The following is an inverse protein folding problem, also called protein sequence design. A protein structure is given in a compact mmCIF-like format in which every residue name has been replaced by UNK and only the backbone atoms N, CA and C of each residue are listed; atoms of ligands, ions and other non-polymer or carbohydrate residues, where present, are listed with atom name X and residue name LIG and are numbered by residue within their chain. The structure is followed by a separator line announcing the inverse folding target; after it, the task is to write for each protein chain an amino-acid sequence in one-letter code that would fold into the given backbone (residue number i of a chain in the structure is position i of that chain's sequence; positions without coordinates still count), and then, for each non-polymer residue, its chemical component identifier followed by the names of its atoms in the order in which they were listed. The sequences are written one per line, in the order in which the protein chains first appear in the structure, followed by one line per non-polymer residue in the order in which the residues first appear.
data_IF_979445586167
#
_entry.id   IF_979445586167
#
_cell.length_a   1.000
_cell.length_b   1.000
_cell.length_c   1.000
_cell.angle_alpha   90.00
_cell.angle_beta   90.00
_cell.angle_gamma   90.00
#
_symmetry.space_group_name_H-M   'P 1'
#
loop_
_entity.id
_entity.type
_entity.pdbx_description
1 polymer ?
#
# COMPACT_ATOMS: atom_id res chain seq x y z
N UNK A 1 -10.23 12.72 7.39
CA UNK A 1 -10.35 11.22 7.59
C UNK A 1 -9.28 10.22 6.80
N UNK A 2 -8.35 9.37 7.60
CA UNK A 2 -6.99 8.42 7.31
C UNK A 2 -7.63 7.79 6.82
N UNK A 3 -8.06 7.20 6.10
CA UNK A 3 -8.72 5.56 5.30
C UNK A 3 -7.46 5.60 4.82
N UNK A 4 -7.35 3.89 4.93
CA UNK A 4 -6.02 3.17 4.23
C UNK A 4 -7.00 1.99 3.14
N UNK A 5 -6.47 2.22 1.76
CA UNK A 5 -6.50 1.34 0.83
C UNK A 5 -5.47 0.19 0.12
N UNK A 6 -5.99 -1.02 0.31
CA UNK A 6 -5.00 -1.48 0.55
C UNK A 6 -5.61 -2.47 -1.00
N UNK A 7 -4.69 -2.27 -2.03
CA UNK A 7 -4.82 -3.19 -3.36
C UNK A 7 -4.27 -4.37 -3.47
N UNK A 8 -4.27 -5.85 -2.88
CA UNK A 8 -4.15 -7.02 -3.18
C UNK A 8 -4.94 -8.01 -3.32
N UNK A 9 -4.57 -9.27 -4.43
CA UNK A 9 -5.44 -9.94 -4.68
C UNK A 9 -5.14 -11.53 -3.54
N UNK A 10 -3.96 -11.16 -2.63
CA UNK A 10 -3.35 -12.39 -1.56
C UNK A 10 -4.13 -12.28 -0.50
N UNK A 11 -5.49 -13.37 -0.52
CA UNK A 11 -5.59 -13.51 0.71
C UNK A 11 -5.63 -13.64 1.87
N UNK A 12 -4.37 -14.11 2.37
CA UNK A 12 -3.52 -14.34 3.74
C UNK A 12 -3.35 -12.86 3.66
N UNK A 13 -2.29 -11.97 2.75
CA UNK A 13 -2.23 -10.86 2.78
C UNK A 13 -2.89 -9.96 3.49
N UNK A 14 -4.10 -10.04 2.84
CA UNK A 14 -5.31 -9.23 2.76
C UNK A 14 -5.83 -9.24 4.70
N UNK A 15 -6.16 -10.51 4.64
CA UNK A 15 -7.08 -11.04 5.95
C UNK A 15 -5.43 -10.61 7.32
N UNK A 16 -4.50 -10.69 7.17
CA UNK A 16 -3.42 -10.59 8.20
C UNK A 16 -3.48 -8.83 7.90
N UNK A 17 -3.37 -8.09 7.09
CA UNK A 17 -3.58 -6.43 7.14
C UNK A 17 -4.87 -6.14 7.63
N UNK A 18 -5.79 -6.60 7.01
CA UNK A 18 -7.28 -6.06 7.59
C UNK A 18 -7.14 -6.34 9.58
N UNK A 19 -6.52 -7.62 9.93
CA UNK A 19 -6.72 -8.35 11.26
C UNK A 19 -6.02 -6.87 12.44
N UNK A 20 -5.00 -6.52 11.73
CA UNK A 20 -3.89 -5.72 12.30
C UNK A 20 -4.40 -4.53 12.03
N UNK A 21 -5.17 -3.81 11.35
CA UNK A 21 -5.69 -2.52 11.35
C UNK A 21 -6.90 -2.54 11.45
N UNK A 22 -7.52 -3.23 12.18
CA UNK A 22 -8.93 -3.56 12.97
C UNK A 22 -8.54 -3.43 14.56
N UNK A 23 -7.71 -4.52 14.44
CA UNK A 23 -6.63 -3.90 16.17
C UNK A 23 -6.36 -2.85 16.21
N UNK A 24 -5.85 -2.11 15.38
CA UNK A 24 -5.32 -0.68 15.75
C UNK A 24 -6.38 0.77 15.75
N UNK A 25 -7.66 0.36 15.21
CA UNK A 25 -8.85 0.54 14.92
C UNK A 25 -8.55 1.91 13.96
N UNK A 26 -7.92 1.22 12.91
CA UNK A 26 -7.71 2.11 11.35
C UNK A 26 -8.63 1.87 10.55
N UNK A 27 -9.18 2.82 9.88
CA UNK A 27 -10.45 2.71 8.88
C UNK A 27 -9.20 2.34 7.38
N UNK A 28 -9.89 1.13 7.01
CA UNK A 28 -9.28 0.81 5.77
C UNK A 28 -10.32 0.01 4.93
N UNK A 29 -10.28 -0.20 3.42
CA UNK A 29 -10.91 -0.98 2.33
C UNK A 29 -9.98 -1.40 1.35
N UNK A 30 -10.36 -2.93 0.99
CA UNK A 30 -9.81 -3.46 0.06
C UNK A 30 -10.33 -3.06 -0.92
N UNK A 31 -9.08 -2.98 -2.23
CA UNK A 31 -9.77 -1.66 -3.18
C UNK A 31 -8.75 -3.14 -4.64
N UNK A 32 -10.15 -2.69 -5.41
CA UNK A 32 -9.45 -3.43 -6.43
C UNK A 32 -9.23 -2.73 -7.84
N UNK A 33 -9.78 -1.23 -7.94
CA UNK A 33 -9.31 -0.72 -9.23
C UNK A 33 -9.28 0.90 -8.42
N UNK A 34 -8.24 1.67 -9.11
CA UNK A 34 -8.06 2.89 -8.86
C UNK A 34 -8.76 3.89 -8.67
N UNK A 35 -9.98 3.31 -9.55
CA UNK A 35 -11.35 4.81 -9.28
C UNK A 35 -11.84 4.23 -7.71
N UNK A 36 -11.96 3.62 -7.05
CA UNK A 36 -12.20 3.53 -5.69
C UNK A 36 -11.61 4.33 -4.98
N UNK A 37 -10.55 4.94 -5.18
CA UNK A 37 -9.83 6.04 -4.34
C UNK A 37 -10.19 7.30 -4.46
N UNK A 38 -10.73 8.07 -3.21
CA UNK A 38 -11.19 9.34 -3.05
C UNK A 38 -10.35 10.05 -2.23
N UNK A 39 -10.69 11.14 -1.53
CA UNK A 39 -10.02 12.29 -0.88
C UNK A 39 -10.52 11.54 0.58
N UNK A 40 -10.79 10.55 0.69
CA UNK A 40 -10.60 10.49 2.54
C UNK A 40 -9.44 9.56 2.63
N UNK A 41 -8.72 8.76 1.60
CA UNK A 41 -7.50 8.00 1.62
C UNK A 41 -6.67 8.97 1.76
N UNK A 42 -5.58 8.39 3.05
CA UNK A 42 -4.20 8.78 3.46
C UNK A 42 -3.28 7.90 3.01
N UNK A 43 -3.90 6.80 2.56
CA UNK A 43 -2.43 5.71 2.84
C UNK A 43 -2.99 5.04 1.62
N UNK A 44 -1.98 4.54 0.62
CA UNK A 44 -2.28 3.38 -0.49
C UNK A 44 -1.20 2.09 -0.50
N UNK A 45 -1.70 1.13 0.31
CA UNK A 45 -0.30 -0.52 0.53
C UNK A 45 -0.70 -1.10 -1.03
N UNK A 46 0.26 -0.94 -1.94
CA UNK A 46 -0.12 -1.62 -3.21
C UNK A 46 0.80 -2.48 -3.50
N UNK A 47 0.05 -4.28 -3.58
CA UNK A 47 1.11 -5.46 -3.57
C UNK A 47 1.50 -5.48 -5.10
N UNK A 48 2.99 -5.41 -4.22
CA UNK A 48 3.69 -5.28 -6.54
C UNK A 48 3.64 -6.41 -6.50
N UNK A 49 3.39 -7.53 -6.08
CA UNK A 49 3.94 -9.16 -6.60
C UNK A 49 2.21 -9.05 -7.36
N UNK A 50 1.42 -8.68 -7.43
CA UNK A 50 0.53 -8.85 -8.57
C UNK A 50 0.44 -7.98 -9.78
N UNK A 51 0.42 -8.47 -10.93
CA UNK A 51 0.49 -8.00 -12.33
C UNK A 51 -0.07 -7.11 -12.55
N UNK A 52 -1.71 -6.19 -12.27
CA UNK A 52 -2.21 -5.91 -12.35
C UNK A 52 -1.80 -4.32 -11.53
N UNK A 53 -1.21 -4.43 -10.06
CA UNK A 53 -1.03 -3.73 -9.33
C UNK A 53 0.50 -3.14 -9.36
N UNK A 54 1.42 -4.05 -10.37
CA UNK A 54 2.84 -3.55 -10.69
C UNK A 54 2.84 -2.88 -11.98
N UNK A 55 1.72 -2.34 -12.67
CA UNK A 55 1.60 -1.86 -14.09
C UNK A 55 1.98 -0.50 -13.71
N UNK A 56 2.91 0.38 -14.00
CA UNK A 56 3.33 1.70 -14.30
C UNK A 56 2.27 2.65 -14.11
N UNK A 57 1.45 2.38 -14.71
CA UNK A 57 -0.15 3.45 -14.91
C UNK A 57 -0.54 3.53 -13.68
N UNK A 58 -1.07 2.21 -13.65
CA UNK A 58 -1.72 2.31 -11.91
C UNK A 58 -1.04 3.06 -11.28
N UNK A 59 0.18 2.40 -10.81
CA UNK A 59 0.98 3.22 -9.53
C UNK A 59 0.87 4.69 -10.06
N UNK A 60 1.29 5.13 -11.00
CA UNK A 60 1.29 6.76 -11.10
C UNK A 60 0.09 7.52 -10.59
N UNK A 61 -0.96 6.67 -11.12
CA UNK A 61 -2.14 7.11 -11.22
C UNK A 61 -2.85 7.25 -9.73
N UNK A 62 -1.84 6.52 -9.04
CA UNK A 62 -2.48 6.30 -6.97
C UNK A 62 -1.59 7.43 -6.55
N UNK A 63 -0.62 7.32 -7.41
CA UNK A 63 0.62 8.77 -6.77
C UNK A 63 0.36 10.09 -7.01
N UNK A 64 -0.33 10.23 -7.81
CA UNK A 64 -1.14 11.65 -8.59
C UNK A 64 -2.02 12.36 -7.09
N UNK A 65 -2.45 11.58 -6.84
CA UNK A 65 -3.26 12.14 -5.69
C UNK A 65 -2.57 12.46 -4.47
N UNK A 66 -2.21 14.17 -4.12
CA UNK A 66 -1.17 14.61 -3.65
C UNK A 66 -1.17 14.47 -2.16
N UNK A 67 -2.21 13.60 -1.42
CA UNK A 67 -2.55 13.56 -0.21
C UNK A 67 -1.93 12.18 0.48
N UNK A 68 -1.62 11.48 -0.35
CA UNK A 68 -1.74 10.14 -0.29
C UNK A 68 -0.37 9.32 0.06
N UNK A 69 0.01 8.54 1.13
CA UNK A 69 1.31 8.10 1.52
C UNK A 69 1.65 6.21 0.68
N UNK A 70 2.49 6.07 0.13
CA UNK A 70 2.11 4.89 -1.18
C UNK A 70 3.24 4.18 -0.83
N UNK A 71 2.59 2.95 0.23
CA UNK A 71 3.57 1.95 0.14
C UNK A 71 3.11 0.88 -0.77
N UNK A 72 4.30 0.20 -1.39
CA UNK A 72 4.61 -0.91 -1.87
C UNK A 72 5.42 -2.03 -1.23
N UNK A 73 4.36 -3.18 -1.89
CA UNK A 73 4.91 -4.46 -1.11
C UNK A 73 5.79 -5.20 -1.89
N UNK A 74 6.57 -6.13 -1.56
CA UNK A 74 7.21 -7.04 -2.54
C UNK A 74 7.85 -8.05 -1.71
N UNK A 75 8.22 -9.23 -2.01
CA UNK A 75 8.33 -10.19 -2.00
C UNK A 75 9.94 -10.00 -1.43
N UNK A 76 10.87 -9.41 -1.80
CA UNK A 76 12.10 -9.24 -1.94
C UNK A 76 12.21 -7.67 -1.72
N UNK A 77 13.17 -6.88 -1.25
CA UNK A 77 13.47 -5.67 -1.72
C UNK A 77 14.50 -5.31 -2.26
N UNK A 78 14.37 -5.41 -3.24
CA UNK A 78 16.01 -5.45 -4.23
C UNK A 78 16.15 -3.80 -4.54
N UNK A 79 17.33 -3.34 -4.35
CA UNK A 79 17.89 -2.35 -4.74
C UNK A 79 17.01 -1.75 -5.99
N UNK A 80 17.51 -1.88 -6.85
CA UNK A 80 17.07 -2.02 -8.53
C UNK A 80 15.00 -1.56 -8.49
N UNK A 81 14.82 -2.50 -8.31
CA UNK A 81 13.08 -2.45 -8.42
C UNK A 81 12.29 -1.61 -6.65
N UNK A 82 13.45 -1.34 -5.85
CA UNK A 82 13.22 -0.41 -5.16
C UNK A 82 12.91 1.21 -5.66
N UNK A 83 14.42 0.80 -6.72
CA UNK A 83 14.57 2.25 -7.03
C UNK A 83 13.64 2.91 -8.17
N UNK A 84 13.44 1.85 -9.07
CA UNK A 84 12.35 1.93 -10.19
C UNK A 84 11.25 2.16 -9.50
N UNK A 85 10.05 1.32 -8.13
CA UNK A 85 8.93 1.93 -8.18
C UNK A 85 9.00 3.16 -7.16
N UNK A 86 9.68 3.25 -6.72
CA UNK A 86 9.98 5.25 -5.54
C UNK A 86 10.07 6.07 -6.85
N UNK A 87 11.10 5.42 -8.40
CA UNK A 87 10.61 6.72 -9.65
C UNK A 87 9.46 6.81 -9.73
N UNK A 88 8.49 5.55 -9.81
CA UNK A 88 6.63 5.94 -10.55
C UNK A 88 5.95 5.80 -9.15
N UNK A 89 6.18 6.50 -8.03
CA UNK A 89 5.51 7.49 -6.93
C UNK A 89 5.34 6.44 -5.46
N UNK A 90 6.05 5.52 -5.41
CA UNK A 90 6.38 4.56 -4.19
C UNK A 90 6.74 5.71 -3.48
N UNK A 91 6.78 5.93 -2.05
CA UNK A 91 7.14 6.19 -0.97
C UNK A 91 7.95 5.65 0.38
N UNK A 92 7.75 4.09 -0.10
CA UNK A 92 7.96 3.52 0.59
C UNK A 92 7.79 1.96 0.18
N UNK A 93 8.80 0.79 -0.04
CA UNK A 93 9.13 -0.14 -0.35
C UNK A 93 9.43 -1.21 0.72
N UNK A 94 8.62 -2.31 0.75
CA UNK A 94 8.58 -2.77 2.01
C UNK A 94 8.50 -4.65 1.77
N UNK A 95 8.56 -5.18 2.62
CA UNK A 95 8.24 -7.00 2.03
C UNK A 95 7.18 -7.24 2.84
N UNK A 96 6.32 -8.41 2.73
CA UNK A 96 5.03 -8.81 2.90
C UNK A 96 5.38 -8.74 4.58
N UNK A 97 6.44 -9.92 4.86
CA UNK A 97 6.61 -10.15 6.14
C UNK A 97 6.77 -8.69 7.23
N UNK A 98 7.45 -7.98 6.31
CA UNK A 98 8.21 -6.06 7.14
C UNK A 98 6.56 -5.71 7.44
N UNK A 99 5.57 -5.24 6.57
CA UNK A 99 4.67 -4.69 6.66
C UNK A 99 3.70 -5.07 7.91
N UNK A 100 3.41 -6.87 7.71
CA UNK A 100 2.68 -7.22 8.87
C UNK A 100 3.24 -7.29 9.96
N UNK A 101 4.11 -7.44 10.39
CA UNK A 101 5.04 -6.90 11.55
C UNK A 101 5.18 -5.34 12.24
N UNK A 102 5.30 -4.27 10.61
CA UNK A 102 5.84 -2.90 11.78
C UNK A 102 4.42 -2.30 11.21
N UNK A 103 3.42 -2.77 10.85
CA UNK A 103 2.32 -1.62 9.88
C UNK A 103 1.84 -0.57 11.15
N UNK A 104 1.38 -0.90 12.40
CA UNK A 104 1.15 -0.24 13.16
C UNK A 104 2.65 1.32 13.52
N UNK A 105 3.81 1.10 13.48
CA UNK A 105 4.56 1.88 13.60
C UNK A 105 5.32 2.80 12.89
N UNK A 106 4.43 1.92 11.46
CA UNK A 106 4.47 2.47 10.07
C UNK A 106 3.42 4.15 10.14
N UNK A 107 2.34 3.31 10.01
CA UNK A 107 0.96 4.33 10.07
C UNK A 107 1.15 5.63 11.54
N UNK A 108 2.01 5.02 12.59
CA UNK A 108 1.81 5.97 13.48
C UNK A 108 2.86 7.34 12.83
N UNK A 109 3.86 7.13 12.44
CA UNK A 109 4.71 7.78 11.45
C UNK A 109 3.85 9.35 10.73
N UNK A 110 3.28 8.08 9.83
CA UNK A 110 3.12 8.71 8.40
C UNK A 110 1.93 9.53 8.65
N UNK A 111 0.86 9.21 9.45
CA UNK A 111 -0.47 9.86 10.14
C UNK A 111 -0.24 9.87 11.41
#
# INVERSE_FOLDING_TARGET
MNKIGIFTKDIKLGTSLSERLVNYNRKFLLLDKLEELDDSFRVAIIDLNEKDFRDESFIKGVSTNQNIYVIGIAKKVVKSENDHFKNLGCNMMISSVGIIRNISSILNEIL
#
